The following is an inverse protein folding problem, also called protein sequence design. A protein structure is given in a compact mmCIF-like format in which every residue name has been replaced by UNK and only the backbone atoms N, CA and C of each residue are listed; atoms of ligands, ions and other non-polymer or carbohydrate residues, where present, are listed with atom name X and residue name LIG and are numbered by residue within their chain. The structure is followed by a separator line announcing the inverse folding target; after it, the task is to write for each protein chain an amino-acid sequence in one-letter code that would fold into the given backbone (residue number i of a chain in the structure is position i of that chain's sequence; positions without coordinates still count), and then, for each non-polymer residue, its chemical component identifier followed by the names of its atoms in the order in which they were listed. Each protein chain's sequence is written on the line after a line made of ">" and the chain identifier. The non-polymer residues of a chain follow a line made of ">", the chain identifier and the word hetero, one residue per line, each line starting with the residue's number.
data_IF_024935764821
#
_entry.id   IF_024935764821
#
_cell.length_a   1.000
_cell.length_b   1.000
_cell.length_c   1.000
_cell.angle_alpha   90.00
_cell.angle_beta   90.00
_cell.angle_gamma   90.00
#
_symmetry.space_group_name_H-M   'P 1'
#
loop_
_entity.id
_entity.type
_entity.pdbx_description
1 polymer ?
#
# COMPACT_ATOMS: atom_id res chain seq x y z
N UNK A 1 11.74 -24.38 -2.16
CA UNK A 1 10.69 -24.09 -0.91
C UNK A 1 10.05 -25.16 -0.70
N UNK A 2 9.45 -26.24 0.08
CA UNK A 2 8.51 -27.32 0.42
C UNK A 2 6.93 -26.09 1.07
N UNK A 3 6.22 -26.38 0.47
CA UNK A 3 4.88 -25.68 0.85
C UNK A 3 3.87 -26.29 1.04
N UNK A 4 3.34 -27.02 2.05
CA UNK A 4 2.22 -27.45 2.53
C UNK A 4 0.74 -26.65 2.70
N UNK A 5 -0.13 -26.91 1.70
CA UNK A 5 -1.83 -26.33 1.81
C UNK A 5 -2.49 -27.54 2.34
N UNK A 6 -2.99 -27.03 3.91
CA UNK A 6 -3.58 -27.87 4.86
C UNK A 6 -5.46 -27.16 4.72
N UNK A 7 -6.08 -28.19 3.83
CA UNK A 7 -7.15 -27.78 3.09
C UNK A 7 -8.64 -28.65 4.13
N UNK A 8 -8.99 -28.07 4.79
CA UNK A 8 -10.59 -29.07 5.84
C UNK A 8 -11.08 -29.00 4.81
N UNK A 9 -11.65 -29.87 3.87
CA UNK A 9 -12.66 -29.85 2.39
C UNK A 9 -14.02 -30.28 2.81
N UNK A 10 -14.64 -30.79 4.38
CA UNK A 10 -16.03 -31.07 4.54
C UNK A 10 -15.91 -31.48 6.05
N UNK A 11 -17.18 -30.71 6.90
CA UNK A 11 -17.49 -30.97 8.14
C UNK A 11 -17.08 -32.85 8.38
N UNK A 12 -16.94 -33.67 7.65
CA UNK A 12 -17.00 -34.92 8.17
C UNK A 12 -15.31 -35.08 8.74
N UNK A 13 -15.37 -34.98 10.14
CA UNK A 13 -14.24 -35.24 11.29
C UNK A 13 -13.64 -36.33 11.17
N UNK A 14 -13.14 -37.41 9.84
CA UNK A 14 -12.56 -38.68 10.27
C UNK A 14 -10.96 -38.25 9.21
N UNK A 15 -11.23 -37.63 8.18
CA UNK A 15 -10.11 -37.11 7.03
C UNK A 15 -9.00 -36.56 7.40
N UNK A 16 -9.39 -35.40 8.30
CA UNK A 16 -8.15 -34.66 9.26
C UNK A 16 -7.71 -35.36 10.36
N UNK A 17 -8.02 -36.28 11.06
CA UNK A 17 -7.60 -37.47 12.35
C UNK A 17 -6.47 -38.14 11.12
N UNK A 18 -6.87 -38.51 9.97
CA UNK A 18 -6.23 -39.86 9.21
C UNK A 18 -4.86 -39.24 8.83
N UNK A 19 -4.67 -37.82 8.64
CA UNK A 19 -3.84 -36.96 7.86
C UNK A 19 -2.40 -37.02 9.09
N UNK A 20 -2.78 -36.18 10.07
CA UNK A 20 -2.20 -35.85 11.18
C UNK A 20 -1.21 -36.66 11.01
N UNK A 21 -1.35 -37.92 11.95
CA UNK A 21 -0.26 -38.94 12.23
C UNK A 21 0.94 -39.12 10.80
N UNK A 22 0.75 -38.66 9.84
CA UNK A 22 1.65 -39.10 8.97
C UNK A 22 2.59 -37.84 7.97
N UNK A 23 1.69 -36.63 7.79
CA UNK A 23 2.75 -35.98 7.68
C UNK A 23 4.18 -35.29 8.36
N UNK A 24 4.30 -35.97 10.11
CA UNK A 24 5.30 -34.92 10.70
C UNK A 24 6.58 -35.96 10.56
N UNK A 25 6.49 -37.39 9.81
CA UNK A 25 7.34 -38.15 9.57
C UNK A 25 8.19 -37.69 8.11
N UNK A 26 7.68 -37.10 7.19
CA UNK A 26 8.21 -36.67 6.02
C UNK A 26 8.95 -35.40 5.78
N UNK A 27 8.64 -34.29 6.69
CA UNK A 27 8.87 -33.10 6.47
C UNK A 27 9.18 -32.44 7.24
N UNK A 28 10.71 -32.89 8.16
CA UNK A 28 11.34 -31.99 9.46
C UNK A 28 11.84 -30.58 8.34
N UNK A 29 11.35 -30.30 7.17
CA UNK A 29 12.24 -29.60 6.66
C UNK A 29 11.43 -28.28 6.24
N UNK A 30 9.77 -28.12 6.85
CA UNK A 30 9.06 -27.60 6.43
C UNK A 30 9.52 -25.80 6.46
N UNK A 31 9.43 -24.90 5.61
CA UNK A 31 9.86 -23.48 5.73
C UNK A 31 8.14 -22.73 5.50
N UNK A 32 7.78 -23.44 5.28
CA UNK A 32 6.35 -22.54 4.58
C UNK A 32 4.84 -23.24 4.67
N UNK A 33 3.66 -22.96 5.79
CA UNK A 33 2.71 -23.38 5.91
C UNK A 33 1.51 -22.70 5.49
N UNK A 34 0.77 -22.85 4.52
CA UNK A 34 -0.60 -22.15 4.67
C UNK A 34 -1.63 -23.35 5.13
N UNK A 35 -2.47 -22.35 5.84
CA UNK A 35 -3.83 -23.44 7.09
C UNK A 35 -5.30 -22.67 6.04
N UNK A 36 -5.96 -23.44 5.67
CA UNK A 36 -7.68 -22.97 5.73
C UNK A 36 -8.20 -23.23 6.73
N UNK A 37 -9.00 -22.73 7.15
CA UNK A 37 -9.93 -23.18 8.39
C UNK A 37 -11.47 -22.59 7.78
N UNK A 38 -11.68 -23.22 6.42
CA UNK A 38 -13.26 -22.80 6.23
C UNK A 38 -14.52 -23.07 7.63
N UNK A 39 -14.98 -22.73 8.40
CA UNK A 39 -16.24 -22.33 9.57
C UNK A 39 -16.44 -23.51 10.44
N UNK A 40 -16.72 -22.78 11.92
CA UNK A 40 -17.28 -23.69 12.42
C UNK A 40 -17.14 -24.93 12.86
N UNK A 41 -16.31 -25.25 13.75
CA UNK A 41 -16.11 -26.17 14.91
C UNK A 41 -14.82 -25.39 15.84
N UNK A 42 -14.84 -25.82 17.23
CA UNK A 42 -13.99 -25.38 18.36
C UNK A 42 -13.06 -26.58 18.08
N UNK A 43 -13.40 -27.45 18.01
CA UNK A 43 -12.33 -28.59 17.82
C UNK A 43 -11.26 -27.89 16.83
N UNK A 44 -11.58 -27.11 15.31
CA UNK A 44 -10.74 -26.65 14.62
C UNK A 44 -9.37 -25.96 15.16
N UNK A 45 -9.61 -24.97 15.86
CA UNK A 45 -8.58 -24.34 16.80
C UNK A 45 -7.16 -24.58 17.36
N UNK A 46 -7.84 -26.13 18.32
CA UNK A 46 -6.78 -27.05 18.70
C UNK A 46 -6.26 -27.65 18.03
N UNK A 47 -6.73 -28.53 16.77
CA UNK A 47 -6.13 -29.09 15.89
C UNK A 47 -4.87 -27.91 14.98
N UNK A 48 -5.00 -26.83 14.46
CA UNK A 48 -4.19 -26.39 14.15
C UNK A 48 -3.35 -25.59 14.59
N UNK A 49 -3.47 -25.41 16.17
CA UNK A 49 -2.02 -25.35 17.21
C UNK A 49 -1.56 -26.65 17.35
N UNK A 50 -1.64 -27.63 17.12
CA UNK A 50 -1.43 -28.98 17.22
C UNK A 50 -0.49 -29.06 15.87
N UNK A 51 -1.01 -28.83 14.77
CA UNK A 51 -0.21 -29.30 13.26
C UNK A 51 0.85 -27.94 13.09
N UNK A 52 0.59 -26.70 13.97
CA UNK A 52 1.60 -25.63 13.62
C UNK A 52 3.03 -26.11 14.45
N UNK A 53 2.72 -26.95 16.41
CA UNK A 53 3.45 -27.26 17.17
C UNK A 53 4.45 -28.41 16.42
N UNK A 54 4.02 -29.13 15.66
CA UNK A 54 4.98 -30.08 15.03
C UNK A 54 6.18 -29.18 13.88
N UNK A 55 5.95 -28.15 13.41
CA UNK A 55 6.92 -27.57 12.49
C UNK A 55 8.16 -26.76 13.35
N UNK A 56 8.72 -26.27 14.19
CA UNK A 56 9.28 -25.35 15.14
C UNK A 56 9.83 -24.41 13.99
N UNK A 57 10.21 -24.62 13.12
CA UNK A 57 11.30 -24.17 12.01
C UNK A 57 10.78 -23.90 11.03
N UNK A 58 9.30 -23.15 11.16
CA UNK A 58 8.25 -22.54 10.45
C UNK A 58 8.91 -21.07 10.12
N UNK A 59 9.20 -20.77 9.54
CA UNK A 59 9.40 -18.63 8.61
C UNK A 59 8.42 -18.33 7.94
N UNK A 60 7.34 -19.18 7.47
CA UNK A 60 6.53 -18.40 6.82
C UNK A 60 5.11 -18.92 7.69
N UNK A 61 4.10 -18.23 7.96
CA UNK A 61 2.74 -18.77 8.48
C UNK A 61 2.06 -18.24 7.51
N UNK A 62 0.75 -18.68 6.89
CA UNK A 62 -0.77 -18.07 6.23
C UNK A 62 -1.63 -18.17 7.00
N UNK A 63 -2.57 -17.76 7.88
CA UNK A 63 -3.82 -18.59 8.23
C UNK A 63 -4.98 -17.83 7.68
N UNK A 64 -5.80 -18.99 7.05
CA UNK A 64 -6.88 -18.04 6.46
C UNK A 64 -8.05 -18.53 7.47
N UNK A 65 -9.24 -17.99 7.89
CA UNK A 65 -10.01 -17.68 9.01
C UNK A 65 -11.07 -17.13 8.67
N UNK A 66 -12.32 -17.50 9.27
CA UNK A 66 -13.59 -16.85 9.80
C UNK A 66 -13.34 -15.70 10.55
N UNK A 67 -14.00 -14.71 10.56
CA UNK A 67 -13.77 -13.20 11.44
C UNK A 67 -14.19 -13.61 12.88
N UNK A 68 -14.44 -14.55 13.18
CA UNK A 68 -15.27 -15.21 14.59
C UNK A 68 -13.86 -15.42 15.88
N UNK A 69 -12.22 -15.54 14.94
CA UNK A 69 -11.96 -16.79 15.58
C UNK A 69 -10.72 -16.13 15.48
N UNK A 70 -10.16 -15.70 16.33
CA UNK A 70 -8.30 -15.28 16.91
C UNK A 70 -7.39 -16.06 17.91
N UNK A 71 -8.43 -16.68 18.35
CA UNK A 71 -7.79 -17.56 19.62
C UNK A 71 -6.91 -18.58 19.46
N UNK A 72 -6.73 -19.14 17.97
CA UNK A 72 -6.00 -20.25 17.55
C UNK A 72 -4.36 -19.18 17.48
N UNK A 73 -4.24 -17.99 16.52
CA UNK A 73 -3.54 -16.96 16.01
C UNK A 73 -3.01 -16.57 17.48
N UNK A 74 -3.82 -16.21 18.63
CA UNK A 74 -2.81 -15.95 20.12
C UNK A 74 -2.36 -16.71 20.75
N UNK A 75 -2.86 -18.21 20.65
CA UNK A 75 -1.35 -19.38 21.09
C UNK A 75 -0.02 -19.66 19.84
N UNK A 76 -0.71 -19.01 18.78
CA UNK A 76 0.62 -19.57 17.68
C UNK A 76 1.51 -18.99 18.21
N UNK A 77 0.87 -17.68 18.36
CA UNK A 77 2.17 -16.25 18.14
C UNK A 77 2.48 -16.61 19.55
N UNK A 78 2.63 -16.95 20.95
CA UNK A 78 3.28 -17.06 21.79
C UNK A 78 4.16 -18.42 21.79
N UNK A 79 4.23 -18.86 20.64
CA UNK A 79 5.19 -20.20 20.51
C UNK A 79 5.92 -20.13 19.57
N UNK A 80 6.03 -19.39 18.38
CA UNK A 80 6.41 -19.30 16.94
C UNK A 80 7.50 -18.28 17.10
N UNK A 81 8.35 -17.99 17.79
CA UNK A 81 9.68 -17.21 18.18
C UNK A 81 10.36 -17.29 17.05
N UNK A 82 10.69 -18.00 15.54
CA UNK A 82 11.37 -18.38 14.57
C UNK A 82 10.62 -17.85 13.20
N UNK A 83 9.39 -17.17 13.18
CA UNK A 83 8.32 -16.41 12.34
C UNK A 83 8.80 -15.46 11.38
N UNK A 84 9.18 -15.51 10.76
CA UNK A 84 9.97 -14.06 9.66
C UNK A 84 8.65 -13.57 9.09
N UNK A 85 7.62 -14.22 8.83
CA UNK A 85 6.90 -13.96 7.68
C UNK A 85 5.35 -14.40 8.10
N UNK A 86 4.36 -13.56 8.35
CA UNK A 86 3.03 -13.83 8.79
C UNK A 86 1.87 -13.01 7.74
N UNK A 87 0.86 -14.48 7.38
CA UNK A 87 -0.32 -13.90 6.76
C UNK A 87 -1.36 -13.84 7.91
N UNK A 88 -2.67 -13.31 7.93
CA UNK A 88 -3.34 -13.72 8.65
C UNK A 88 -4.69 -12.83 7.63
N UNK A 89 -5.75 -13.48 7.25
CA UNK A 89 -6.93 -13.40 6.22
C UNK A 89 -7.70 -13.78 7.11
N UNK A 90 -9.15 -12.39 6.69
CA UNK A 90 -10.51 -13.33 7.96
C UNK A 90 -10.45 -12.75 9.01
N UNK A 91 -9.22 -11.63 9.73
CA UNK A 91 -9.47 -11.44 11.08
C UNK A 91 -10.62 -10.44 11.45
N UNK A 92 -11.56 -10.99 12.49
CA UNK A 92 -12.91 -9.81 12.54
C UNK A 92 -11.91 -9.65 14.38
N UNK A 93 -13.50 -9.13 15.02
CA UNK A 93 -13.45 -8.28 15.99
C UNK A 93 -12.92 -9.51 17.47
N UNK A 94 -12.10 -9.52 18.43
CA UNK A 94 -12.31 -10.36 19.05
C UNK A 94 -11.70 -9.93 20.79
N UNK A 95 -11.92 -10.30 21.28
CA UNK A 95 -11.70 -9.50 22.48
C UNK A 95 -10.04 -9.88 23.53
N UNK A 96 -9.48 -11.29 22.58
CA UNK A 96 -8.06 -12.09 23.01
C UNK A 96 -7.34 -10.61 22.61
N UNK A 97 -6.73 -10.18 23.41
CA UNK A 97 -4.90 -9.92 23.15
C UNK A 97 -3.36 -11.03 22.59
N UNK A 98 -2.83 -10.44 22.09
CA UNK A 98 -2.15 -11.37 21.42
C UNK A 98 -0.86 -11.06 22.68
N UNK A 99 0.00 -11.67 22.86
CA UNK A 99 0.78 -11.77 24.54
C UNK A 99 1.89 -10.96 23.72
N UNK A 100 2.15 -10.00 24.21
CA UNK A 100 3.54 -9.01 24.56
C UNK A 100 4.37 -9.86 23.98
N UNK A 101 5.47 -9.55 23.32
CA UNK A 101 6.81 -9.85 22.60
C UNK A 101 6.48 -10.95 21.71
N UNK A 102 5.43 -11.14 21.33
CA UNK A 102 4.57 -11.96 20.17
C UNK A 102 5.86 -11.78 18.86
N UNK A 103 6.21 -12.86 18.16
CA UNK A 103 6.75 -12.24 16.53
C UNK A 103 7.91 -11.71 16.31
N UNK A 104 8.95 -12.19 17.25
CA UNK A 104 10.18 -11.03 17.68
C UNK A 104 10.89 -10.83 16.22
N UNK A 105 10.92 -12.17 15.66
CA UNK A 105 11.62 -12.13 14.17
C UNK A 105 11.05 -11.57 13.14
N UNK A 106 10.00 -11.51 13.39
CA UNK A 106 8.99 -11.18 11.55
C UNK A 106 9.63 -9.73 11.18
N UNK A 107 9.89 -10.18 9.97
CA UNK A 107 10.39 -9.49 8.68
C UNK A 107 8.94 -8.60 7.95
N UNK A 108 8.36 -9.62 7.95
CA UNK A 108 7.09 -9.52 6.83
C UNK A 108 6.00 -9.77 7.62
N UNK A 109 4.82 -8.94 7.84
CA UNK A 109 3.03 -8.75 7.94
C UNK A 109 2.27 -8.92 7.50
N UNK A 110 1.31 -9.30 6.95
CA UNK A 110 -0.03 -9.36 6.16
C UNK A 110 -0.95 -9.11 6.87
N UNK A 111 -1.88 -8.35 6.97
CA UNK A 111 -3.32 -9.01 7.80
C UNK A 111 -4.40 -8.44 7.37
N UNK A 112 -5.24 -8.82 6.89
CA UNK A 112 -6.66 -8.79 6.14
C UNK A 112 -7.59 -9.19 7.07
N UNK A 113 -8.83 -8.50 7.61
CA UNK A 113 -9.70 -9.05 8.06
C UNK A 113 -11.04 -7.69 8.29
N UNK A 114 -12.25 -8.42 8.60
CA UNK A 114 -13.41 -7.07 8.66
C UNK A 114 -13.03 -6.37 10.08
N UNK A 115 -12.50 -7.07 10.99
CA UNK A 115 -12.43 -6.59 12.45
C UNK A 115 -11.54 -5.35 12.71
N UNK A 116 -11.93 -4.18 13.05
CA UNK A 116 -10.67 -3.36 13.12
C UNK A 116 -9.80 -3.87 14.22
N UNK A 117 -10.40 -4.21 15.30
CA UNK A 117 -9.92 -4.07 16.62
C UNK A 117 -8.88 -5.91 17.00
N UNK A 118 -9.02 -6.39 15.92
CA UNK A 118 -8.01 -7.97 15.61
C UNK A 118 -7.33 -7.34 14.75
N UNK A 119 -7.29 -6.40 14.37
CA UNK A 119 -6.44 -6.46 13.27
C UNK A 119 -5.31 -5.19 14.27
N UNK A 120 -5.92 -4.19 14.61
CA UNK A 120 -5.05 -2.94 15.10
C UNK A 120 -4.45 -3.92 16.33
N UNK A 121 -5.16 -5.04 16.93
CA UNK A 121 -4.68 -5.73 18.40
C UNK A 121 -3.67 -6.75 17.23
N UNK A 122 -3.38 -7.31 15.96
CA UNK A 122 -2.39 -7.90 16.00
C UNK A 122 -0.98 -6.85 15.48
N UNK A 123 -1.54 -5.98 14.68
CA UNK A 123 -0.50 -4.88 14.12
C UNK A 123 0.26 -4.52 15.49
N UNK A 124 -0.36 -4.05 16.25
CA UNK A 124 0.03 -3.18 17.82
C UNK A 124 0.70 -4.40 18.68
N UNK A 125 0.37 -5.90 18.64
CA UNK A 125 1.01 -6.80 19.64
C UNK A 125 2.60 -6.93 18.91
N UNK A 126 2.85 -7.09 16.65
CA UNK A 126 4.32 -6.76 16.51
C UNK A 126 4.95 -5.99 17.53
N UNK A 127 5.71 -6.22 17.77
CA UNK A 127 7.14 -5.62 18.44
C UNK A 127 8.30 -5.67 18.03
N UNK A 128 8.21 -6.54 16.85
CA UNK A 128 9.94 -6.90 16.00
C UNK A 128 10.52 -5.25 15.54
N UNK A 129 11.71 -5.13 15.79
CA UNK A 129 12.47 -4.78 15.21
C UNK A 129 12.83 -4.73 13.98
N UNK A 130 13.02 -5.73 13.47
CA UNK A 130 13.18 -6.29 12.29
C UNK A 130 12.13 -6.37 10.88
N UNK A 131 11.16 -5.73 11.42
CA UNK A 131 9.52 -5.64 10.84
C UNK A 131 10.00 -4.86 9.13
N UNK A 132 10.09 -5.10 8.10
CA UNK A 132 10.74 -4.58 6.94
C UNK A 132 9.43 -4.21 6.02
N UNK A 133 8.22 -5.18 5.98
CA UNK A 133 6.92 -5.13 5.37
C UNK A 133 5.50 -5.05 6.37
N UNK A 134 4.25 -4.21 6.15
CA UNK A 134 3.49 -3.86 7.05
C UNK A 134 2.54 -3.78 5.32
N UNK A 135 1.40 -4.76 5.14
CA UNK A 135 0.06 -4.62 4.56
C UNK A 135 -1.09 -4.82 5.60
N UNK A 136 -1.86 -4.54 5.61
CA UNK A 136 -2.84 -4.06 6.42
C UNK A 136 -4.13 -3.22 5.12
N UNK A 137 -5.29 -4.85 5.31
CA UNK A 137 -6.32 -4.51 4.59
C UNK A 137 -7.77 -4.70 5.36
N UNK A 138 -8.26 -3.89 5.18
CA UNK A 138 -9.57 -3.97 6.44
C UNK A 138 -10.86 -3.84 5.47
N UNK A 139 -11.85 -4.67 5.29
CA UNK A 139 -13.17 -4.39 4.91
C UNK A 139 -14.47 -4.43 6.14
N UNK A 140 -14.90 -3.53 6.70
CA UNK A 140 -15.65 -3.83 8.14
C UNK A 140 -17.13 -3.96 7.25
N UNK A 141 -17.47 -4.42 8.12
CA UNK A 141 -19.19 -4.83 8.21
C UNK A 141 -19.65 -3.79 8.35
N UNK A 142 -19.30 -3.09 9.26
CA UNK A 142 -20.06 -1.68 9.67
C UNK A 142 -18.76 -0.12 9.86
N UNK A 143 -19.36 0.64 9.65
CA UNK A 143 -19.46 2.07 9.54
C UNK A 143 -19.19 2.92 10.56
N UNK A 144 -19.36 2.81 11.64
CA UNK A 144 -19.26 2.94 13.11
C UNK A 144 -18.35 3.13 14.23
N UNK A 145 -17.20 3.04 13.26
CA UNK A 145 -15.70 3.59 13.73
C UNK A 145 -15.02 4.40 13.83
N UNK A 146 -14.58 5.26 15.22
CA UNK A 146 -13.54 6.19 15.48
C UNK A 146 -12.33 6.40 14.45
N UNK A 147 -12.34 7.19 13.93
CA UNK A 147 -10.83 7.81 13.34
C UNK A 147 -9.62 7.41 13.72
N UNK A 148 -9.32 7.84 15.21
CA UNK A 148 -8.77 8.15 16.10
C UNK A 148 -7.79 6.56 15.78
N UNK A 149 -8.35 5.31 16.10
CA UNK A 149 -7.86 4.32 16.88
C UNK A 149 -7.38 3.50 15.38
N UNK A 150 -7.01 4.03 13.94
CA UNK A 150 -6.42 3.20 12.92
C UNK A 150 -5.53 2.10 13.09
N UNK A 151 -4.47 3.13 13.39
CA UNK A 151 -3.31 1.72 13.37
C UNK A 151 -2.29 2.16 14.47
N UNK A 152 -1.82 1.39 15.28
CA UNK A 152 -0.79 1.77 16.44
C UNK A 152 0.57 2.74 15.28
N UNK A 153 0.73 3.05 16.69
CA UNK A 153 2.42 4.04 16.36
C UNK A 153 3.35 2.98 15.43
N UNK A 154 3.66 3.31 14.63
CA UNK A 154 4.57 2.40 13.60
C UNK A 154 6.04 3.16 13.95
N UNK A 155 6.55 4.33 14.92
CA UNK A 155 7.78 4.34 14.87
C UNK A 155 8.65 3.64 15.58
N UNK A 156 8.03 2.36 16.37
CA UNK A 156 8.47 1.38 16.49
C UNK A 156 9.79 0.56 15.50
N UNK A 157 9.09 0.87 14.49
CA UNK A 157 9.56 0.12 13.15
C UNK A 157 10.64 0.85 12.53
N UNK A 158 11.83 0.11 12.92
CA UNK A 158 12.62 1.53 12.04
C UNK A 158 13.25 0.49 10.51
N UNK A 159 13.10 -0.47 10.58
CA UNK A 159 13.45 -1.00 9.29
C UNK A 159 12.40 -1.01 8.72
N UNK A 160 11.10 -0.46 8.77
CA UNK A 160 10.11 -0.21 7.66
C UNK A 160 10.33 -0.11 6.63
N UNK A 161 10.12 -0.41 5.59
CA UNK A 161 9.94 0.22 4.18
C UNK A 161 9.38 -0.14 3.16
N UNK A 162 8.20 -0.81 3.34
CA UNK A 162 7.01 -1.38 2.76
C UNK A 162 6.16 -1.37 3.49
N UNK A 163 4.96 0.10 2.82
CA UNK A 163 3.87 0.24 4.21
C UNK A 163 2.44 0.17 2.85
N UNK A 164 1.64 -1.39 2.56
CA UNK A 164 0.55 -1.03 2.20
C UNK A 164 -0.97 -0.97 3.01
N UNK A 165 -1.55 -0.14 2.93
CA UNK A 165 -2.64 0.15 3.62
C UNK A 165 -4.18 0.49 2.98
N UNK A 166 -4.98 -0.44 3.31
CA UNK A 166 -6.35 -0.22 2.66
C UNK A 166 -7.42 -0.96 3.49
N UNK A 167 -7.81 1.41 3.60
CA UNK A 167 -9.16 1.28 4.60
C UNK A 167 -10.13 1.43 3.71
N UNK A 168 -11.06 1.11 4.58
CA UNK A 168 -12.84 1.32 3.81
C UNK A 168 -13.08 3.12 2.80
N UNK A 169 -14.11 2.51 2.19
CA UNK A 169 -13.73 4.12 1.80
C UNK A 169 -14.68 5.28 2.46
N UNK A 170 -15.01 5.27 4.00
CA UNK A 170 -15.58 6.13 5.12
C UNK A 170 -14.33 6.39 5.25
N UNK A 171 -12.90 6.11 5.48
CA UNK A 171 -12.23 6.52 6.37
C UNK A 171 -11.51 7.68 5.46
N UNK A 172 -10.69 8.47 6.58
CA UNK A 172 -10.11 9.43 6.33
C UNK A 172 -8.77 9.10 5.90
N UNK A 173 -7.62 9.39 4.53
CA UNK A 173 -6.57 9.02 4.29
C UNK A 173 -5.70 9.54 5.53
N UNK A 174 -5.91 10.90 5.73
CA UNK A 174 -4.80 11.59 6.97
C UNK A 174 -4.69 10.73 8.07
N UNK A 175 -5.84 10.08 8.67
CA UNK A 175 -5.60 9.60 9.86
C UNK A 175 -4.63 7.90 9.71
N UNK A 176 -4.49 7.87 8.12
CA UNK A 176 -3.67 6.23 8.00
C UNK A 176 -2.21 6.71 7.88
N UNK A 177 -2.36 7.99 6.88
CA UNK A 177 -1.11 8.39 7.10
C UNK A 177 0.03 9.12 8.53
N UNK A 178 -0.64 9.65 9.06
CA UNK A 178 -0.12 10.42 10.50
C UNK A 178 0.83 9.27 11.29
N UNK A 179 0.56 8.26 11.68
CA UNK A 179 1.60 6.94 11.86
C UNK A 179 2.85 6.65 11.17
N UNK A 180 2.61 6.90 10.04
CA UNK A 180 3.72 6.19 9.02
C UNK A 180 4.31 7.54 8.74
N UNK A 181 4.30 8.74 8.77
CA UNK A 181 5.19 10.33 8.74
C UNK A 181 6.60 9.67 9.89
N UNK A 182 6.43 9.34 10.30
CA UNK A 182 7.68 9.22 11.11
C UNK A 182 8.15 7.56 11.26
N UNK A 183 8.54 7.10 9.69
CA UNK A 183 8.99 6.05 9.22
C UNK A 183 9.76 6.41 7.99
N UNK A 184 10.73 7.38 8.24
CA UNK A 184 11.51 7.91 7.43
C UNK A 184 12.31 6.53 5.90
N UNK A 185 12.33 5.32 6.35
CA UNK A 185 13.03 4.26 5.23
C UNK A 185 12.18 3.74 5.28
N UNK A 186 10.82 4.39 4.46
CA UNK A 186 9.80 3.91 3.18
C UNK A 186 10.53 3.97 2.35
N UNK A 187 10.13 2.90 1.38
CA UNK A 187 10.72 2.46 0.05
C UNK A 187 9.22 2.58 -0.86
N UNK A 188 8.09 2.13 -0.24
CA UNK A 188 7.20 2.08 -1.15
C UNK A 188 5.78 1.92 -0.40
N UNK A 189 4.98 2.71 -0.45
CA UNK A 189 4.15 3.02 0.49
C UNK A 189 2.94 3.45 -0.73
N UNK A 190 1.48 2.19 -0.08
CA UNK A 190 0.65 2.29 -1.18
C UNK A 190 -0.94 2.33 0.31
N UNK A 191 -1.29 3.68 -0.24
CA UNK A 191 -2.76 3.79 0.72
C UNK A 191 -3.84 3.65 0.08
N UNK A 192 -4.84 3.25 0.36
CA UNK A 192 -6.39 2.92 -0.42
C UNK A 192 -7.65 3.65 0.57
N UNK A 193 -8.46 4.59 0.62
CA UNK A 193 -9.03 5.21 1.29
C UNK A 193 -9.43 6.10 0.83
N UNK A 194 -10.48 7.07 1.32
CA UNK A 194 -11.48 8.33 1.00
C UNK A 194 -10.55 9.35 0.83
N UNK A 195 -9.90 9.95 -0.19
CA UNK A 195 -9.35 11.23 -0.70
C UNK A 195 -9.16 12.67 -0.28
N UNK A 196 -10.44 13.00 0.49
CA UNK A 196 -11.58 14.00 0.57
C UNK A 196 -10.44 14.81 1.29
N UNK A 197 -9.52 14.47 1.90
CA UNK A 197 -8.15 15.06 3.13
C UNK A 197 -7.06 15.46 2.57
N UNK A 198 -6.39 14.83 1.52
CA UNK A 198 -4.97 15.08 0.45
C UNK A 198 -5.20 16.94 1.09
N UNK A 199 -4.97 17.26 1.83
CA UNK A 199 -4.35 18.57 1.52
C UNK A 199 -2.79 19.14 0.47
N UNK A 200 -2.96 19.98 0.20
CA UNK A 200 -0.99 20.53 -0.30
C UNK A 200 -0.13 19.96 0.72
N UNK A 201 -0.55 20.38 2.34
CA UNK A 201 0.44 20.41 3.19
C UNK A 201 0.45 19.52 4.08
N UNK A 202 -0.50 18.35 3.37
CA UNK A 202 -0.20 16.95 3.95
C UNK A 202 0.56 16.31 2.80
N UNK A 203 0.66 16.79 1.76
CA UNK A 203 1.16 16.08 0.82
C UNK A 203 2.84 16.39 0.70
N UNK A 204 3.13 17.85 1.00
CA UNK A 204 4.35 18.40 1.57
C UNK A 204 4.90 17.45 2.51
N UNK A 205 4.36 17.07 3.85
CA UNK A 205 4.77 16.55 5.02
C UNK A 205 5.63 15.31 4.73
N UNK A 206 4.54 14.18 3.96
CA UNK A 206 4.60 12.94 3.30
C UNK A 206 6.02 12.95 2.85
N UNK A 207 5.99 13.83 1.65
CA UNK A 207 7.31 13.98 0.81
C UNK A 207 8.72 13.82 1.52
N UNK A 208 8.41 15.22 2.63
CA UNK A 208 9.39 15.47 3.57
C UNK A 208 10.35 14.37 4.57
N UNK A 209 8.52 13.74 5.23
CA UNK A 209 9.02 12.20 5.83
C UNK A 209 9.76 11.08 4.93
N UNK A 210 9.25 10.74 4.09
CA UNK A 210 9.88 9.63 3.13
C UNK A 210 11.10 10.19 2.03
N UNK A 211 12.07 10.54 2.12
CA UNK A 211 13.07 11.15 1.32
C UNK A 211 13.83 9.69 0.32
N UNK A 212 13.68 8.51 1.22
CA UNK A 212 13.87 7.09 0.18
C UNK A 212 13.11 6.85 -0.61
N UNK A 213 11.42 7.30 -0.68
CA UNK A 213 10.43 6.40 -1.29
C UNK A 213 11.03 6.80 -2.56
N UNK A 214 10.64 5.00 -3.22
CA UNK A 214 10.53 4.70 -4.69
C UNK A 214 8.91 4.81 -5.08
N UNK A 215 7.99 4.25 -4.75
CA UNK A 215 6.72 3.67 -5.15
C UNK A 215 5.76 4.55 -4.25
N UNK A 216 4.96 5.10 -4.16
CA UNK A 216 3.69 5.76 -4.03
C UNK A 216 2.71 5.56 -4.71
N UNK A 217 1.49 5.24 -4.21
CA UNK A 217 0.10 4.60 -4.30
C UNK A 217 -0.95 5.33 -3.56
N UNK A 218 -1.56 6.86 -3.88
CA UNK A 218 -2.59 7.02 -3.12
C UNK A 218 -3.83 6.78 -3.67
N UNK A 219 -4.41 5.01 -3.81
CA UNK A 219 -5.50 5.27 -4.51
C UNK A 219 -7.14 5.47 -3.57
N UNK A 220 -7.89 6.70 -4.05
CA UNK A 220 -9.18 6.88 -3.72
C UNK A 220 -9.88 5.73 -3.42
N UNK A 221 -10.70 5.44 -2.62
CA UNK A 221 -11.37 4.42 -2.34
C UNK A 221 -13.09 5.62 -1.97
N UNK A 222 -13.61 5.28 -3.60
CA UNK A 222 -15.03 6.02 -3.62
C UNK A 222 -15.00 7.33 -4.65
N UNK A 223 -16.71 7.89 -4.61
CA UNK A 223 -16.76 8.88 -5.86
C UNK A 223 -16.01 9.90 -5.44
N UNK A 224 -15.42 11.08 -6.20
CA UNK A 224 -15.06 12.13 -5.70
C UNK A 224 -16.59 13.12 -5.33
N UNK A 225 -15.91 13.57 -3.89
CA UNK A 225 -17.00 14.81 -3.59
C UNK A 225 -16.73 15.77 -3.67
N UNK A 226 -15.24 15.84 -3.02
CA UNK A 226 -14.68 17.64 -2.66
C UNK A 226 -12.42 17.36 -2.54
N UNK A 227 -12.24 17.70 -2.82
CA UNK A 227 -10.59 18.13 -2.10
C UNK A 227 -9.48 17.42 -2.99
N UNK A 228 -9.25 17.33 -4.36
CA UNK A 228 -8.51 16.78 -5.06
C UNK A 228 -7.21 17.71 -5.18
N UNK A 229 -6.24 17.25 -4.61
CA UNK A 229 -5.06 18.01 -5.30
C UNK A 229 -4.93 18.25 -6.17
N UNK A 230 -4.11 20.02 -6.68
CA UNK A 230 -3.59 20.24 -7.85
C UNK A 230 -2.65 19.54 -8.25
N UNK A 231 -2.05 19.31 -9.72
CA UNK A 231 -1.04 18.61 -10.53
C UNK A 231 0.28 19.45 -9.77
N UNK A 232 0.40 20.67 -9.89
CA UNK A 232 1.34 21.26 -8.99
C UNK A 232 1.86 20.68 -7.88
N UNK A 233 1.24 20.22 -6.53
CA UNK A 233 1.59 19.74 -5.68
C UNK A 233 2.54 18.38 -5.83
N UNK A 234 2.18 17.66 -6.59
CA UNK A 234 3.05 16.41 -6.67
C UNK A 234 4.47 16.82 -6.94
N UNK A 235 5.03 18.09 -7.08
CA UNK A 235 6.67 18.42 -7.22
C UNK A 235 7.08 18.76 -6.03
N UNK A 236 6.39 18.52 -4.52
CA UNK A 236 7.20 18.38 -3.24
C UNK A 236 8.12 17.23 -3.57
N UNK A 237 7.02 16.08 -4.30
CA UNK A 237 7.55 14.59 -4.37
C UNK A 237 8.91 15.01 -5.39
N UNK A 238 9.04 15.64 -6.51
CA UNK A 238 10.01 15.85 -6.95
C UNK A 238 11.25 16.37 -6.52
N UNK A 239 11.42 17.43 -5.06
CA UNK A 239 12.22 17.54 -4.58
C UNK A 239 12.58 17.02 -3.27
N UNK A 240 11.48 16.71 -2.60
CA UNK A 240 11.98 15.77 -1.40
C UNK A 240 12.28 14.40 -1.57
N UNK A 241 11.89 13.70 -2.86
CA UNK A 241 11.81 11.82 -3.09
C UNK A 241 12.84 12.12 -4.15
N UNK A 242 13.67 12.31 -4.47
CA UNK A 242 15.00 12.00 -5.79
C UNK A 242 15.21 10.69 -6.29
N UNK A 243 14.71 9.31 -5.27
CA UNK A 243 14.80 8.12 -6.04
C UNK A 243 13.33 7.62 -6.30
N UNK A 244 12.08 8.97 -6.26
CA UNK A 244 10.92 8.20 -6.75
C UNK A 244 10.81 7.75 -8.03
N UNK A 245 10.54 6.47 -8.30
CA UNK A 245 10.41 5.92 -9.90
C UNK A 245 8.96 5.97 -10.30
N UNK A 246 7.94 5.58 -9.51
CA UNK A 246 6.19 5.84 -9.59
C UNK A 246 5.53 6.39 -8.52
N UNK A 247 4.61 7.19 -9.33
CA UNK A 247 3.65 7.70 -8.28
C UNK A 247 2.37 7.36 -8.83
N UNK A 248 1.48 7.15 -8.46
CA UNK A 248 -0.13 7.04 -8.33
C UNK A 248 -1.05 7.53 -7.24
N UNK A 249 -1.94 8.64 -7.93
CA UNK A 249 -2.18 9.47 -6.97
C UNK A 249 -3.55 10.00 -7.93
N UNK A 250 -4.27 10.71 -7.30
CA UNK A 250 -6.04 10.92 -8.05
C UNK A 250 -5.68 12.77 -7.91
N UNK A 251 -5.41 13.25 -9.07
CA UNK A 251 -4.90 15.01 -8.97
C UNK A 251 -6.14 15.51 -9.53
N UNK A 252 -5.75 16.54 -9.81
CA UNK A 252 -7.10 17.48 -10.47
C UNK A 252 -5.90 18.54 -11.77
N UNK A 253 -5.97 18.34 -12.59
CA UNK A 253 -5.56 19.49 -13.61
C UNK A 253 -6.17 20.33 -13.58
N UNK A 254 -6.41 21.98 -13.54
CA UNK A 254 -6.98 23.12 -13.65
C UNK A 254 -5.86 23.82 -14.30
N UNK A 255 -7.21 23.98 -15.71
CA UNK A 255 -5.94 25.14 -16.60
C UNK A 255 -6.21 26.52 -16.61
N UNK A 256 -7.07 26.82 -15.43
CA UNK A 256 -7.20 28.29 -15.09
C UNK A 256 -5.59 28.56 -14.64
N UNK A 257 -5.56 29.85 -14.85
CA UNK A 257 -4.08 30.50 -14.73
C UNK A 257 -3.66 30.13 -13.36
N UNK A 258 -4.22 30.22 -12.46
CA UNK A 258 -3.72 30.18 -11.18
C UNK A 258 -2.61 28.78 -10.94
N UNK A 259 -3.51 27.84 -11.60
CA UNK A 259 -2.61 26.43 -11.81
C UNK A 259 -1.47 26.42 -12.56
N UNK A 260 -1.23 27.08 -13.48
CA UNK A 260 -0.51 26.84 -14.65
C UNK A 260 0.92 27.89 -14.21
N UNK A 261 0.69 29.13 -13.27
CA UNK A 261 1.53 30.17 -12.53
C UNK A 261 2.30 28.74 -11.24
N UNK A 262 1.61 28.52 -10.47
CA UNK A 262 2.02 27.79 -9.78
C UNK A 262 3.18 26.51 -10.65
N UNK A 263 2.65 25.61 -11.60
CA UNK A 263 3.70 24.99 -12.05
C UNK A 263 4.51 25.87 -13.10
N UNK A 264 4.54 26.57 -13.36
CA UNK A 264 5.94 27.97 -14.09
C UNK A 264 7.06 27.96 -12.67
N UNK A 265 7.05 27.70 -11.49
CA UNK A 265 8.12 27.92 -10.96
C UNK A 265 8.66 26.58 -10.95
N UNK A 266 10.41 27.03 -11.32
CA UNK A 266 11.34 26.12 -11.84
C UNK A 266 11.77 25.40 -10.20
N UNK A 267 11.21 23.96 -9.95
CA UNK A 267 12.01 23.08 -9.06
C UNK A 267 13.11 22.36 -9.81
N UNK A 268 14.13 22.45 -9.96
CA UNK A 268 15.40 22.53 -10.77
C UNK A 268 15.44 20.57 -10.07
N UNK A 269 14.65 19.66 -10.78
CA UNK A 269 14.54 17.97 -10.69
C UNK A 269 16.20 17.31 -10.87
N UNK A 270 16.87 18.02 -10.28
CA UNK A 270 18.39 17.60 -10.24
C UNK A 270 18.38 16.60 -9.76
N UNK A 271 18.06 15.15 -10.42
CA UNK A 271 18.58 13.64 -9.74
C UNK A 271 17.20 12.78 -9.69
N UNK A 272 16.31 13.55 -10.38
CA UNK A 272 14.74 12.96 -10.12
C UNK A 272 14.70 11.85 -10.74
N UNK A 273 14.48 10.27 -10.34
CA UNK A 273 14.16 9.52 -10.78
C UNK A 273 12.72 9.01 -11.30
N UNK A 274 11.62 9.83 -11.58
CA UNK A 274 10.52 9.86 -11.77
C UNK A 274 10.44 9.00 -13.39
N UNK A 275 9.63 7.92 -13.44
CA UNK A 275 9.38 7.49 -15.05
C UNK A 275 7.86 7.45 -14.82
N UNK A 276 6.86 6.94 -14.25
CA UNK A 276 5.90 6.66 -14.11
C UNK A 276 4.84 7.48 -13.47
N UNK A 277 4.05 8.52 -13.67
CA UNK A 277 2.98 8.94 -12.92
C UNK A 277 1.34 8.63 -13.42
N UNK A 278 0.86 7.59 -12.52
CA UNK A 278 -0.43 7.35 -12.77
C UNK A 278 -1.49 7.96 -11.84
N UNK A 279 -2.61 9.15 -12.57
CA UNK A 279 -3.24 9.91 -12.11
C UNK A 279 -4.71 8.98 -11.97
N UNK A 280 -4.90 7.95 -12.04
CA UNK A 280 -5.96 7.38 -11.72
C UNK A 280 -7.06 8.16 -11.78
N UNK A 281 -8.28 8.09 -11.09
CA UNK A 281 -9.61 8.67 -11.88
C UNK A 281 -9.85 10.58 -11.80
N UNK A 282 -8.29 11.16 -12.56
CA UNK A 282 -8.34 12.59 -12.25
C UNK A 282 -9.30 13.31 -13.22
N UNK A 283 -9.62 14.34 -12.67
CA UNK A 283 -10.80 15.20 -13.43
C UNK A 283 -9.56 16.01 -14.16
N UNK A 284 -9.82 16.43 -15.45
CA UNK A 284 -9.26 17.62 -16.32
C UNK A 284 -10.74 18.31 -16.43
N UNK A 285 -10.55 19.61 -15.77
CA UNK A 285 -11.38 20.69 -16.15
C UNK A 285 -10.65 21.95 -16.94
N UNK A 286 -11.25 21.17 -18.69
CA UNK A 286 -10.41 21.82 -19.52
C UNK A 286 -11.43 23.54 -20.10
N UNK A 287 -10.91 24.50 -19.94
CA UNK A 287 -11.59 25.65 -20.48
C UNK A 287 -11.65 25.19 -21.93
N UNK A 288 -13.28 24.85 -22.26
CA UNK A 288 -13.38 24.84 -24.12
C UNK A 288 -13.21 26.40 -24.58
N UNK A 289 -12.54 26.68 -25.61
CA UNK A 289 -11.49 25.91 -26.07
C UNK A 289 -10.52 25.38 -25.60
N UNK A 290 -10.09 23.67 -25.30
CA UNK A 290 -8.47 23.75 -25.07
C UNK A 290 -7.28 24.36 -26.03
N UNK A 291 -6.61 25.03 -25.10
CA UNK A 291 -5.09 26.29 -26.17
C UNK A 291 -4.66 25.31 -25.71
N UNK A 292 -4.19 24.31 -26.71
CA UNK A 292 -2.78 23.75 -27.04
C UNK A 292 -1.54 23.96 -26.31
N UNK A 293 -1.13 25.49 -26.77
CA UNK A 293 -0.24 26.36 -25.53
C UNK A 293 -0.20 25.34 -23.80
N UNK A 294 -1.21 25.37 -23.55
CA UNK A 294 -1.68 25.38 -22.23
C UNK A 294 -1.17 23.79 -21.81
N UNK A 295 -1.14 22.84 -22.43
CA UNK A 295 -1.26 21.05 -22.12
C UNK A 295 0.34 21.55 -22.63
N UNK A 296 1.30 22.25 -23.80
CA UNK A 296 2.60 22.19 -23.76
C UNK A 296 3.17 22.62 -22.73
N UNK A 297 2.85 24.10 -21.85
CA UNK A 297 3.12 24.54 -20.54
C UNK A 297 3.13 23.50 -19.53
N UNK A 298 2.19 22.80 -19.36
CA UNK A 298 1.85 21.39 -18.80
C UNK A 298 2.98 20.36 -18.58
N UNK A 299 3.05 19.93 -19.68
CA UNK A 299 4.19 19.22 -20.21
C UNK A 299 5.66 19.48 -20.15
N UNK A 300 5.94 20.37 -20.56
CA UNK A 300 7.26 21.34 -20.41
C UNK A 300 7.16 21.88 -18.88
N UNK A 301 6.45 21.76 -18.22
CA UNK A 301 6.53 21.96 -16.40
C UNK A 301 7.19 20.98 -16.41
N UNK A 302 6.45 19.32 -16.45
CA UNK A 302 6.52 18.04 -15.93
C UNK A 302 7.77 17.45 -16.30
N UNK A 303 8.53 17.82 -17.66
CA UNK A 303 9.54 17.45 -17.81
C UNK A 303 10.52 18.22 -17.62
N UNK A 304 10.67 19.54 -16.87
CA UNK A 304 11.33 20.13 -16.13
C UNK A 304 11.65 19.62 -14.23
N UNK A 305 10.51 19.13 -13.58
CA UNK A 305 10.76 18.55 -12.52
C UNK A 305 10.83 16.90 -12.54
N UNK A 306 10.36 16.74 -13.69
CA UNK A 306 11.26 15.16 -13.75
C UNK A 306 11.29 14.79 -15.36
N UNK A 307 12.65 15.29 -15.60
CA UNK A 307 13.04 14.55 -16.78
C UNK A 307 12.97 13.18 -17.43
N UNK A 308 13.32 12.27 -16.44
CA UNK A 308 12.76 10.79 -16.94
C UNK A 308 11.40 10.31 -17.03
N UNK A 309 10.55 11.46 -17.23
CA UNK A 309 9.16 10.82 -16.79
C UNK A 309 8.92 10.25 -18.15
N UNK A 310 8.32 8.86 -18.30
CA UNK A 310 8.15 8.19 -19.24
C UNK A 310 6.17 8.32 -19.83
N UNK A 311 5.65 8.09 -18.33
CA UNK A 311 4.06 7.71 -18.77
C UNK A 311 3.16 8.03 -17.85
N UNK A 312 2.06 9.30 -18.73
CA UNK A 312 1.57 9.78 -17.87
C UNK A 312 0.51 8.60 -18.39
N UNK A 313 0.04 8.11 -17.21
CA UNK A 313 -1.46 6.97 -17.21
C UNK A 313 -2.46 7.66 -16.12
N UNK A 314 -3.92 7.34 -17.25
CA UNK A 314 -5.19 7.64 -16.11
C UNK A 314 -6.15 6.17 -16.07
N UNK A 315 -6.53 5.61 -14.95
CA UNK A 315 -7.67 4.80 -15.17
C UNK A 315 -8.88 5.32 -15.20
N UNK A 316 -8.58 6.49 -15.80
CA UNK A 316 -10.51 7.40 -15.83
C UNK A 316 -11.08 6.44 -17.52
N UNK A 317 -12.43 6.11 -17.78
CA UNK A 317 -12.53 6.24 -18.54
C UNK A 317 -13.46 7.50 -19.54
N UNK A 318 -13.55 7.86 -20.37
CA UNK A 318 -14.59 8.47 -21.81
C UNK A 318 -13.68 10.04 -21.50
N UNK A 319 -14.29 11.11 -21.62
CA UNK A 319 -13.37 12.50 -21.74
C UNK A 319 -12.67 12.86 -21.18
N UNK A 320 -12.39 12.51 -19.87
CA UNK A 320 -11.34 12.90 -18.79
C UNK A 320 -9.69 11.92 -19.37
N UNK A 321 -9.86 10.60 -20.24
CA UNK A 321 -9.50 10.11 -20.57
C UNK A 321 -8.57 10.86 -21.55
N UNK A 322 -9.38 11.22 -22.56
CA UNK A 322 -8.75 12.09 -23.86
C UNK A 322 -8.14 13.17 -23.59
N UNK A 323 -8.11 14.01 -22.87
CA UNK A 323 -7.25 15.37 -22.02
C UNK A 323 -5.97 14.21 -21.63
N UNK A 324 -5.47 13.49 -21.01
CA UNK A 324 -4.41 12.77 -20.92
C UNK A 324 -4.16 12.56 -21.63
N UNK A 325 -4.34 11.51 -22.62
CA UNK A 325 -4.08 11.06 -23.50
C UNK A 325 -3.65 12.20 -24.42
N UNK A 326 -3.90 13.17 -25.07
CA UNK A 326 -3.67 13.98 -25.66
C UNK A 326 -2.06 14.61 -24.83
N UNK A 327 -2.59 15.31 -23.38
CA UNK A 327 -0.77 15.50 -22.92
C UNK A 327 0.28 14.72 -23.16
N UNK A 328 0.01 13.29 -22.89
CA UNK A 328 0.90 12.68 -22.90
C UNK A 328 1.13 12.52 -24.84
N UNK A 329 0.83 12.38 -25.72
CA UNK A 329 1.38 13.15 -26.95
C UNK A 329 2.08 13.97 -26.99
N UNK A 330 1.88 14.96 -26.38
CA UNK A 330 2.70 16.56 -26.06
C UNK A 330 3.65 16.29 -25.42
N UNK A 331 3.81 15.60 -24.46
CA UNK A 331 5.21 14.80 -23.41
C UNK A 331 5.97 14.30 -24.53
N UNK A 332 5.17 13.30 -25.10
CA UNK A 332 6.19 12.55 -25.99
C UNK A 332 7.15 13.54 -26.94
N UNK A 333 6.08 14.40 -27.62
CA UNK A 333 6.53 14.78 -28.89
C UNK A 333 7.84 15.98 -28.31
N UNK A 334 7.38 16.91 -26.72
CA UNK A 334 8.71 17.90 -26.17
C UNK A 334 10.09 17.00 -25.85
N UNK A 335 9.63 15.63 -25.24
CA UNK A 335 11.10 14.73 -25.35
C UNK A 335 11.48 14.72 -26.52
N UNK A 336 10.99 13.95 -27.42
CA UNK A 336 11.86 13.47 -29.11
C UNK A 336 12.32 15.20 -29.67
N UNK A 337 12.07 16.13 -29.27
CA UNK A 337 12.30 17.11 -29.57
C UNK A 337 13.73 17.98 -29.01
N UNK A 338 13.68 17.24 -27.36
CA UNK A 338 14.87 17.74 -26.95
C UNK A 338 16.05 16.25 -26.86
N UNK A 339 15.58 15.54 -27.90
CA UNK A 339 16.43 14.18 -28.14
C UNK A 339 17.11 14.59 -29.42
N UNK A 340 16.87 15.26 -30.04
CA UNK A 340 16.97 15.76 -31.32
C UNK A 340 18.87 16.14 -30.95
N UNK A 341 19.34 15.26 -31.67
CA UNK A 341 20.88 16.28 -31.73
C UNK A 341 20.92 17.22 -32.40
N UNK A 342 21.34 18.18 -31.40
CA UNK A 342 21.74 19.66 -32.76
C UNK A 342 22.41 19.29 -33.73
N UNK A 343 22.06 19.09 -35.19
CA UNK A 343 22.90 18.90 -36.22
C UNK A 343 23.75 20.51 -36.27
N UNK A 344 24.43 20.31 -36.01
CA UNK A 344 25.26 21.60 -36.04
C UNK A 344 26.08 21.17 -37.37
N UNK A 345 25.51 22.25 -38.08
CA UNK A 345 26.01 23.00 -39.71
C UNK A 345 27.74 22.93 -39.39
N UNK A 346 27.84 22.02 -39.60
CA UNK A 346 29.62 22.08 -39.88
C UNK A 346 29.18 22.54 -40.94
N UNK A 347 30.04 24.11 -41.51
CA UNK A 347 30.42 24.71 -42.83
C UNK A 347 30.18 24.13 -44.18
#
# INVERSE_FOLDING_TARGET
>A
MRRVDVRQSRPDSALVESVIPTIPRLFTALSSLTIHLPSYTMRSSETVIDVVKLYPSLTHLEIRTTPQELAPVVELASQMGYLTQATFIGVGNTDTALPEDSFKLLQGLCVEGRGVEGIRRIASSVTSPELERLDVTWNPESTSISESDYLPSLDRFQKLRILRLSAPASFLLHSCIAPALNCSGLEEVSIRGRSSDLSQEVLQTMAQSWPDLRHLELAPAGPVLTGIPSLGVLRCFAEFCPKLESLSARVRLDLADDTLNEMKQEVPGVGATLRRINLGRSVIMLPEPIVEQSLRDVAASLLASWPNLVTLGCDTKGVYAEGWARLQVVLNSLREGLSAPACTNSA
#
